data_IF_845070691462
#
_entry.id   IF_845070691462
#
_cell.length_a   1.000
_cell.length_b   1.000
_cell.length_c   1.000
_cell.angle_alpha   90.00
_cell.angle_beta   90.00
_cell.angle_gamma   90.00
#
_symmetry.space_group_name_H-M   'P 1'
#
loop_
_entity.id
_entity.type
_entity.pdbx_description
1 polymer ?
#
# COMPACT_ATOMS: atom_id res chain seq x y z
N UNK A 1 5.19 -6.45 -16.88
CA UNK A 1 6.15 -6.33 -15.77
C UNK A 1 6.04 -5.66 -14.21
N UNK A 2 6.19 -5.71 -12.96
CA UNK A 2 5.43 -4.61 -12.05
C UNK A 2 6.54 -4.54 -11.42
N UNK A 3 6.65 -3.05 -11.11
CA UNK A 3 7.71 -2.39 -10.01
C UNK A 3 7.67 -2.73 -8.63
N UNK A 4 8.81 -2.88 -7.91
CA UNK A 4 8.69 -2.70 -7.15
C UNK A 4 9.47 -1.75 -6.43
N UNK A 5 9.17 -0.05 -5.56
CA UNK A 5 10.14 0.85 -5.54
C UNK A 5 10.94 0.68 -3.92
N UNK A 6 12.19 1.36 -4.33
CA UNK A 6 13.43 0.37 -3.58
C UNK A 6 13.91 2.01 -3.41
N UNK A 7 13.45 2.24 -1.81
CA UNK A 7 13.99 3.80 -1.22
C UNK A 7 14.60 3.53 0.05
N UNK A 8 15.24 2.50 0.30
CA UNK A 8 16.07 1.96 1.42
C UNK A 8 15.15 1.46 2.69
N UNK A 9 13.61 1.63 2.54
CA UNK A 9 12.96 1.02 3.35
C UNK A 9 11.59 0.01 2.50
N UNK A 10 11.54 -1.24 3.62
CA UNK A 10 10.38 -1.92 3.51
C UNK A 10 10.62 -3.49 3.13
N UNK A 11 9.72 -4.34 2.90
CA UNK A 11 10.12 -5.83 2.72
C UNK A 11 10.19 -5.90 1.33
N UNK A 12 11.11 -5.79 0.34
CA UNK A 12 11.16 -5.93 -0.98
C UNK A 12 11.25 -7.04 -1.22
N UNK A 13 12.48 -8.18 -0.70
CA UNK A 13 12.57 -9.18 -1.39
C UNK A 13 11.39 -10.16 -0.78
N UNK A 14 10.60 -10.12 0.12
CA UNK A 14 9.16 -10.48 0.42
C UNK A 14 8.29 -10.62 -0.58
N UNK A 15 8.62 -9.35 -0.90
CA UNK A 15 7.03 -8.72 -1.90
C UNK A 15 7.52 -9.51 -2.82
N UNK A 16 8.77 -9.27 -3.95
CA UNK A 16 9.17 -9.96 -5.00
C UNK A 16 9.68 -11.16 -5.26
N UNK A 17 9.80 -11.85 -3.88
CA UNK A 17 9.49 -13.56 -4.24
C UNK A 17 7.83 -14.23 -4.36
N UNK A 18 7.14 -13.14 -3.59
CA UNK A 18 5.88 -13.63 -3.31
C UNK A 18 5.48 -13.48 -5.13
N UNK A 19 5.54 -12.26 -5.77
CA UNK A 19 5.05 -12.43 -7.09
C UNK A 19 5.71 -13.40 -7.59
N UNK A 20 7.14 -13.60 -7.83
CA UNK A 20 7.62 -14.37 -8.42
C UNK A 20 6.78 -15.87 -8.31
N UNK A 21 7.04 -16.33 -7.61
CA UNK A 21 5.89 -17.38 -6.89
C UNK A 21 4.30 -17.69 -7.16
N UNK A 22 4.08 -16.29 -7.83
CA UNK A 22 2.49 -16.46 -8.33
C UNK A 22 2.90 -16.28 -9.86
N UNK A 23 3.66 -15.96 -10.31
CA UNK A 23 3.90 -16.34 -11.78
C UNK A 23 4.31 -14.66 -12.31
N UNK A 24 4.59 -13.59 -11.69
CA UNK A 24 4.59 -12.53 -12.26
C UNK A 24 5.66 -11.86 -12.25
N UNK A 25 5.80 -11.18 -13.80
CA UNK A 25 7.07 -10.81 -13.98
C UNK A 25 7.55 -9.34 -12.79
N UNK A 26 8.31 -9.51 -11.62
CA UNK A 26 8.92 -8.13 -10.90
C UNK A 26 9.85 -7.79 -11.08
N UNK A 27 10.14 -6.87 -10.24
CA UNK A 27 11.43 -5.77 -10.45
C UNK A 27 11.59 -5.12 -9.10
N UNK A 28 12.67 -4.97 -8.49
CA UNK A 28 13.14 -4.09 -7.08
C UNK A 28 13.72 -3.09 -8.12
N UNK A 29 13.00 -1.31 -8.63
CA UNK A 29 13.70 -0.47 -8.85
C UNK A 29 14.39 -0.27 -7.66
N UNK A 30 15.64 0.36 -8.07
CA UNK A 30 16.55 0.95 -7.39
C UNK A 30 16.27 2.65 -7.85
N UNK A 31 16.64 2.79 -8.98
CA UNK A 31 16.59 4.03 -9.94
C UNK A 31 14.95 4.38 -10.28
N UNK A 32 14.69 5.85 -10.07
CA UNK A 32 13.15 6.47 -10.45
C UNK A 32 12.88 6.47 -12.18
N UNK A 33 13.93 6.45 -12.47
CA UNK A 33 13.39 6.35 -14.11
C UNK A 33 12.93 5.11 -14.94
N UNK A 34 13.14 3.94 -13.97
CA UNK A 34 12.56 2.57 -14.62
C UNK A 34 11.58 2.73 -14.22
N UNK A 35 10.35 3.98 -13.74
CA UNK A 35 9.08 3.74 -12.91
C UNK A 35 8.28 4.02 -14.28
N UNK A 36 8.52 4.45 -15.31
CA UNK A 36 8.12 4.84 -16.42
C UNK A 36 7.97 3.75 -17.49
N UNK A 37 8.70 2.52 -17.58
CA UNK A 37 8.48 1.40 -18.25
C UNK A 37 7.95 0.37 -17.39
N UNK A 38 7.31 0.31 -16.50
CA UNK A 38 6.73 -0.59 -15.68
C UNK A 38 5.04 -0.38 -15.45
N UNK A 39 4.50 -1.63 -15.90
CA UNK A 39 2.70 -1.76 -15.98
C UNK A 39 2.30 -1.32 -14.81
N UNK A 40 2.66 -1.87 -13.65
CA UNK A 40 2.17 -1.57 -12.28
C UNK A 40 3.34 -1.29 -11.08
N UNK A 41 2.37 -0.63 -10.08
CA UNK A 41 3.97 0.06 -8.90
C UNK A 41 3.73 -1.04 -7.67
N UNK A 42 4.14 -1.42 -6.84
CA UNK A 42 4.07 -1.49 -5.46
C UNK A 42 5.60 -0.91 -4.51
N UNK A 43 4.58 0.27 -3.68
CA UNK A 43 5.60 0.61 -2.56
C UNK A 43 5.23 0.31 -1.57
N UNK A 44 6.50 -0.35 -1.17
CA UNK A 44 6.41 -1.41 0.43
C UNK A 44 6.91 -0.34 1.13
N UNK A 45 6.80 -0.36 2.27
CA UNK A 45 7.00 0.56 3.75
C UNK A 45 7.02 0.56 5.01
N UNK A 46 8.01 0.36 5.78
CA UNK A 46 8.65 -0.05 7.05
C UNK A 46 9.70 1.20 8.06
N UNK A 47 8.90 1.50 9.39
CA UNK A 47 9.39 2.77 10.05
C UNK A 47 8.35 3.61 10.00
N UNK A 48 9.25 5.14 10.33
CA UNK A 48 7.91 6.49 10.69
C UNK A 48 7.61 7.22 9.65
N UNK A 49 6.77 7.53 9.19
CA UNK A 49 6.25 8.65 8.37
C UNK A 49 7.56 9.46 7.67
N UNK A 50 7.74 10.31 8.12
CA UNK A 50 8.80 11.39 8.04
C UNK A 50 9.92 11.24 7.43
N UNK A 51 10.55 9.94 7.55
CA UNK A 51 11.89 8.89 7.09
C UNK A 51 11.66 8.09 6.09
N UNK A 52 10.06 8.05 5.61
CA UNK A 52 9.77 7.34 4.58
C UNK A 52 9.80 8.67 3.51
N UNK A 53 9.12 9.78 3.43
CA UNK A 53 9.17 10.82 3.11
C UNK A 53 10.44 11.50 2.40
N UNK A 54 11.20 11.38 3.69
CA UNK A 54 12.86 11.74 3.51
C UNK A 54 13.20 11.13 2.73
N UNK A 55 13.37 10.01 2.51
CA UNK A 55 13.95 8.83 1.60
C UNK A 55 13.72 8.71 0.08
N UNK A 56 12.07 8.91 -0.13
CA UNK A 56 11.24 9.01 -1.36
C UNK A 56 11.93 10.28 -1.69
N UNK A 57 12.25 11.52 -1.14
CA UNK A 57 12.74 12.75 -1.57
C UNK A 57 13.89 12.97 -1.89
N UNK A 58 15.15 11.92 -1.17
CA UNK A 58 16.37 11.64 -1.61
C UNK A 58 16.62 11.14 -3.02
N UNK A 59 15.94 10.27 -2.96
CA UNK A 59 16.09 9.17 -3.46
C UNK A 59 14.92 9.73 -4.83
N UNK A 60 14.83 10.71 -5.25
CA UNK A 60 13.89 11.60 -6.72
C UNK A 60 12.83 10.27 -6.74
N UNK A 61 12.20 10.34 -6.02
CA UNK A 61 10.95 9.15 -6.34
C UNK A 61 9.95 9.92 -6.27
N UNK A 62 9.65 11.51 -6.05
CA UNK A 62 8.05 11.67 -5.98
C UNK A 62 7.61 12.28 -7.18
N UNK A 63 8.63 12.96 -8.30
CA UNK A 63 7.91 13.10 -9.41
C UNK A 63 7.55 11.86 -10.18
N UNK A 64 8.49 10.93 -10.12
CA UNK A 64 8.03 9.60 -10.72
C UNK A 64 6.96 9.17 -10.25
N UNK A 65 6.73 9.10 -9.34
CA UNK A 65 5.51 8.87 -9.03
C UNK A 65 4.28 9.78 -9.12
N UNK A 66 4.43 10.72 -9.02
CA UNK A 66 3.39 11.74 -9.40
C UNK A 66 2.98 11.05 -10.83
N UNK A 67 3.78 11.23 -11.81
CA UNK A 67 3.72 10.59 -13.41
C UNK A 67 3.27 9.28 -13.75
N UNK A 68 3.46 8.41 -12.56
CA UNK A 68 2.75 6.83 -12.85
C UNK A 68 1.66 6.66 -12.54
N UNK A 69 1.32 7.80 -10.96
CA UNK A 69 -0.04 7.41 -10.91
C UNK A 69 -1.25 8.34 -11.63
N UNK A 70 -0.49 9.42 -12.31
CA UNK A 70 -1.20 10.44 -13.10
C UNK A 70 -1.28 9.52 -14.41
N UNK A 71 -0.60 8.96 -15.02
CA UNK A 71 -0.76 7.81 -16.41
C UNK A 71 -2.17 6.83 -15.83
N UNK A 72 -2.49 6.83 -14.65
CA UNK A 72 -3.88 5.62 -14.60
C UNK A 72 -3.20 4.14 -14.18
N UNK A 73 -1.97 3.72 -14.35
CA UNK A 73 -1.40 2.44 -14.03
C UNK A 73 -1.70 2.28 -12.26
N UNK A 74 -2.07 0.86 -12.41
CA UNK A 74 -2.14 0.07 -10.83
C UNK A 74 -1.29 0.81 -10.05
N UNK A 75 -1.49 1.43 -8.80
CA UNK A 75 -0.64 1.36 -7.60
C UNK A 75 -0.91 0.88 -6.32
N UNK A 76 0.04 0.32 -5.67
CA UNK A 76 -0.46 -0.27 -4.56
C UNK A 76 0.24 0.00 -3.41
N UNK A 77 0.15 0.72 -2.31
CA UNK A 77 1.18 0.86 -1.01
C UNK A 77 0.88 -0.23 -0.03
N UNK A 78 1.63 -0.71 0.77
CA UNK A 78 1.92 -1.40 1.64
C UNK A 78 2.25 -1.02 2.70
N UNK A 79 1.88 -1.21 4.06
CA UNK A 79 1.66 -0.70 5.18
C UNK A 79 1.93 0.58 5.39
N UNK A 80 3.42 1.22 5.85
CA UNK A 80 3.68 2.72 5.61
C UNK A 80 3.80 2.59 4.18
N UNK A 81 4.12 2.40 3.20
CA UNK A 81 3.57 2.87 1.90
C UNK A 81 2.08 3.45 1.44
N UNK A 82 0.90 2.44 2.08
CA UNK A 82 -0.23 3.07 1.79
C UNK A 82 -0.63 4.63 3.13
N UNK A 83 0.53 4.58 3.76
CA UNK A 83 0.05 5.50 4.77
C UNK A 83 0.95 6.84 4.12
N UNK A 84 1.90 6.88 3.34
CA UNK A 84 2.38 7.77 2.47
C UNK A 84 2.11 8.34 1.82
N UNK A 85 0.39 7.45 0.96
CA UNK A 85 -0.38 7.65 -0.19
C UNK A 85 -1.01 9.26 0.48
N UNK A 86 -1.33 9.22 1.84
CA UNK A 86 -2.48 10.17 2.50
C UNK A 86 -1.79 12.06 2.62
N UNK A 87 -2.70 12.91 2.89
CA UNK A 87 -1.80 14.21 2.81
C UNK A 87 -0.45 14.39 3.90
N UNK A 88 -1.27 13.93 4.90
CA UNK A 88 -0.25 14.42 5.81
C UNK A 88 -0.54 13.16 7.20
N UNK A 89 0.80 12.94 7.97
CA UNK A 89 1.76 12.30 8.69
C UNK A 89 1.77 12.84 9.47
N UNK A 90 1.66 12.29 11.24
CA UNK A 90 1.40 13.00 12.05
C UNK A 90 2.56 12.39 13.33
N UNK A 91 3.38 11.78 12.73
CA UNK A 91 4.26 11.03 13.59
C UNK A 91 5.52 11.88 13.69
N UNK A 92 5.73 11.92 14.79
CA UNK A 92 7.03 13.52 15.19
C UNK A 92 6.76 14.51 14.67
N UNK A 93 5.18 14.78 14.45
CA UNK A 93 4.83 16.41 14.25
C UNK A 93 3.80 15.99 12.54
N UNK A 94 3.62 16.98 11.68
CA UNK A 94 2.92 17.00 10.87
C UNK A 94 3.88 16.70 9.44
N UNK A 95 3.44 16.17 8.45
CA UNK A 95 4.60 15.52 7.94
C UNK A 95 3.99 15.69 6.40
N UNK A 96 3.31 16.54 5.02
CA UNK A 96 3.52 15.98 3.96
C UNK A 96 3.55 14.53 3.49
N UNK A 97 2.62 14.29 3.15
CA UNK A 97 2.62 12.91 2.44
C UNK A 97 3.03 13.11 0.43
N UNK A 98 2.47 11.59 -0.24
CA UNK A 98 2.29 12.18 -1.63
C UNK A 98 0.93 12.92 -2.19
N UNK A 99 -0.05 12.71 -0.93
CA UNK A 99 -1.43 13.84 -1.69
C UNK A 99 -1.95 12.75 -2.34
N UNK A 100 -1.93 11.47 -2.86
CA UNK A 100 -2.64 10.99 -3.80
C UNK A 100 -3.70 10.24 -3.03
N UNK A 101 -4.24 10.35 -1.92
CA UNK A 101 -5.46 9.75 -0.91
C UNK A 101 -5.71 10.91 0.22
N UNK A 102 -7.04 11.84 0.13
CA UNK A 102 -7.62 12.80 0.99
C UNK A 102 -7.57 12.07 2.53
N UNK A 103 -6.85 12.52 3.79
CA UNK A 103 -6.67 12.32 4.74
C UNK A 103 -5.59 12.98 5.58
N UNK A 104 -5.40 11.84 6.88
CA UNK A 104 -4.49 11.69 7.71
C UNK A 104 -3.94 10.46 8.28
N UNK A 105 -3.04 10.10 8.66
CA UNK A 105 -2.21 9.48 9.41
C UNK A 105 -1.91 9.95 10.81
N UNK A 106 -2.62 9.12 11.49
CA UNK A 106 -2.69 9.42 13.19
C UNK A 106 -2.55 8.28 13.76
N UNK A 107 -1.81 8.27 15.07
CA UNK A 107 -1.24 7.77 16.02
C UNK A 107 -3.12 7.04 17.04
N UNK A 108 -2.72 5.92 17.29
CA UNK A 108 -3.81 4.91 18.22
C UNK A 108 -3.89 5.73 19.51
N UNK A 109 -5.01 6.10 20.08
CA UNK A 109 -5.24 6.57 21.25
C UNK A 109 -4.56 6.38 22.36
N UNK A 110 -4.26 6.91 23.65
CA UNK A 110 -4.08 6.38 24.86
C UNK A 110 -4.97 5.55 25.40
N UNK A 111 -4.27 4.26 25.71
CA UNK A 111 -4.68 2.95 26.56
C UNK A 111 -4.75 1.97 25.87
N UNK A 112 -4.27 1.88 24.42
CA UNK A 112 -4.09 0.80 23.55
C UNK A 112 -2.61 0.32 23.56
N UNK A 113 -2.11 -1.11 23.61
CA UNK A 113 -1.36 -0.84 23.26
C UNK A 113 -0.73 -0.87 22.20
N UNK A 114 0.61 -0.13 21.90
CA UNK A 114 0.88 0.00 20.77
C UNK A 114 2.87 -0.48 20.40
N UNK A 115 2.79 -0.93 19.28
CA UNK A 115 2.25 -1.16 17.70
C UNK A 115 0.96 -2.12 17.77
N UNK A 116 0.23 -1.93 17.21
CA UNK A 116 -1.03 -2.85 16.51
C UNK A 116 -0.08 -4.53 15.93
N UNK A 117 0.34 -5.41 16.61
CA UNK A 117 1.17 -6.21 16.37
C UNK A 117 0.48 -7.75 16.78
N UNK A 118 -0.43 -8.43 15.37
CA UNK A 118 -0.70 -9.58 15.18
C UNK A 118 -1.75 -9.84 13.92
N UNK A 119 -2.22 -11.00 14.22
CA UNK A 119 -3.47 -11.18 13.19
C UNK A 119 -4.75 -10.29 13.70
N UNK A 120 -5.59 -9.92 12.82
CA UNK A 120 -6.80 -9.20 12.84
C UNK A 120 -7.30 -9.32 11.83
N UNK A 121 -8.69 -9.38 11.94
CA UNK A 121 -9.83 -9.73 10.84
C UNK A 121 -10.08 -8.33 10.10
N UNK A 122 -10.16 -8.33 8.71
CA UNK A 122 -10.77 -7.37 7.98
C UNK A 122 -11.92 -7.22 7.68
N UNK A 123 -12.88 -6.71 7.72
CA UNK A 123 -14.71 -5.83 7.00
C UNK A 123 -13.85 -5.43 5.39
N UNK A 124 -14.16 -6.08 4.64
CA UNK A 124 -14.52 -4.85 3.26
C UNK A 124 -15.77 -4.40 3.00
N UNK A 125 -15.81 -3.46 3.06
CA UNK A 125 -16.83 -1.76 3.38
C UNK A 125 -17.34 -1.82 1.61
N UNK A 126 -16.16 -1.85 0.36
CA UNK A 126 -16.55 -1.47 -0.94
C UNK A 126 -15.64 -2.52 -2.06
N UNK A 127 -15.91 -2.90 -2.73
CA UNK A 127 -15.70 -3.37 -3.77
C UNK A 127 -14.50 -3.30 -4.39
N UNK A 128 -13.11 -3.59 -5.18
CA UNK A 128 -12.00 -3.30 -4.75
C UNK A 128 -11.14 -4.65 -5.99
N UNK A 129 -10.25 -3.82 -6.50
CA UNK A 129 -9.43 -4.77 -7.27
C UNK A 129 -8.74 -6.27 -6.32
N UNK A 130 -8.43 -5.67 -5.11
CA UNK A 130 -7.20 -5.87 -4.43
C UNK A 130 -7.84 -7.45 -3.85
N UNK A 131 -9.34 -7.44 -3.64
CA UNK A 131 -10.11 -8.01 -2.42
C UNK A 131 -11.02 -9.27 -3.81
N UNK A 132 -11.39 -8.98 -5.09
CA UNK A 132 -11.69 -10.48 -5.42
C UNK A 132 -11.32 -11.77 -5.47
N UNK A 133 -12.38 -12.28 -4.57
CA UNK A 133 -12.64 -13.78 -4.14
C UNK A 133 -12.06 -13.70 -2.54
N UNK A 134 -12.00 -13.01 -1.91
CA UNK A 134 -11.61 -12.92 -0.48
C UNK A 134 -12.73 -13.26 0.52
N UNK A 135 -12.30 -13.86 1.82
CA UNK A 135 -13.90 -13.85 2.25
C UNK A 135 -13.77 -12.95 3.26
N UNK A 136 -15.25 -12.31 3.37
CA UNK A 136 -14.96 -11.29 4.56
C UNK A 136 -14.61 -11.88 5.90
N UNK A 137 -13.84 -10.77 6.75
CA UNK A 137 -13.24 -11.32 8.23
C UNK A 137 -12.35 -12.38 7.98
N UNK A 138 -11.67 -12.37 6.48
CA UNK A 138 -10.39 -12.99 6.71
C UNK A 138 -9.60 -12.53 7.24
N UNK A 139 -8.02 -12.78 8.13
CA UNK A 139 -7.47 -12.14 8.53
C UNK A 139 -5.72 -12.28 8.17
N UNK A 140 -5.57 -11.26 8.31
CA UNK A 140 -4.10 -10.47 8.44
C UNK A 140 -3.20 -9.69 9.43
N UNK A 141 -2.10 -10.10 8.72
CA UNK A 141 -0.76 -9.86 9.51
C UNK A 141 -0.78 -8.31 9.48
N UNK A 142 -0.14 -7.83 10.84
CA UNK A 142 -0.08 -6.32 11.48
C UNK A 142 0.57 -6.09 12.31
N UNK A 143 1.42 -5.03 12.25
CA UNK A 143 2.75 -4.19 12.81
C UNK A 143 2.76 -2.69 12.38
N UNK A 144 1.79 -2.09 13.28
CA UNK A 144 1.64 -0.35 13.24
C UNK A 144 1.34 0.44 14.51
N UNK A 145 1.51 1.33 14.97
CA UNK A 145 1.54 2.35 15.71
C UNK A 145 0.48 3.62 15.36
N UNK A 146 0.45 3.65 13.67
CA UNK A 146 -0.13 4.74 13.26
C UNK A 146 -1.69 4.21 12.28
N UNK A 147 -2.38 5.08 11.81
CA UNK A 147 -3.40 4.49 10.92
C UNK A 147 -3.90 5.23 9.93
N UNK A 148 -4.23 5.26 8.92
CA UNK A 148 -4.83 6.13 8.19
C UNK A 148 -6.28 6.48 8.32
N UNK A 149 -6.60 7.48 8.87
CA UNK A 149 -8.16 8.54 8.98
C UNK A 149 -8.00 9.10 7.69
N UNK A 150 -9.21 8.49 6.44
CA UNK A 150 -9.58 8.97 5.38
C UNK A 150 -10.57 10.39 5.77
N UNK A 151 -10.22 11.65 4.85
CA UNK A 151 -11.13 12.43 4.39
C UNK A 151 -12.04 12.03 3.03
N UNK A 152 -13.22 11.84 3.50
CA UNK A 152 -13.80 11.34 1.77
C UNK A 152 -13.99 9.98 1.88
N UNK A 153 -14.30 9.60 0.80
CA UNK A 153 -14.85 7.93 0.69
C UNK A 153 -13.73 7.23 -0.13
N UNK A 154 -12.54 7.12 0.20
CA UNK A 154 -11.37 6.18 0.08
C UNK A 154 -11.08 5.53 0.90
N UNK A 155 -11.96 5.22 2.39
CA UNK A 155 -11.80 4.15 3.41
C UNK A 155 -12.91 2.67 2.32
N UNK A 156 -12.06 1.44 2.41
CA UNK A 156 -12.56 0.38 1.86
C UNK A 156 -12.49 -0.72 2.72
N UNK A 157 -12.06 -0.69 3.63
CA UNK A 157 -11.66 -1.95 4.64
C UNK A 157 -11.44 -1.37 5.76
N UNK A 158 -12.21 -2.58 6.85
CA UNK A 158 -11.90 -1.70 8.51
C UNK A 158 -11.93 -2.88 9.49
N UNK A 159 -10.76 -2.59 10.02
CA UNK A 159 -10.64 -3.31 11.42
C UNK A 159 -10.67 -2.88 12.80
N UNK A 160 -10.83 -3.94 13.76
CA UNK A 160 -11.53 -3.64 15.01
C UNK A 160 -9.64 -3.49 15.74
N UNK A 161 -9.28 -2.47 16.25
CA UNK A 161 -7.76 -2.70 17.74
C UNK A 161 -8.77 -1.50 18.57
N UNK A 162 -9.47 -1.12 19.82
CA UNK A 162 -9.75 -0.39 20.52
C UNK A 162 -10.67 0.49 20.08
N UNK A 163 -10.51 0.55 18.54
CA UNK A 163 -11.15 1.80 17.54
C UNK A 163 -11.00 1.06 16.55
N UNK A 164 -12.22 1.15 15.86
CA UNK A 164 -12.05 0.99 13.92
C UNK A 164 -11.40 2.13 13.24
N UNK A 165 -10.15 1.35 13.01
CA UNK A 165 -9.45 2.15 11.62
C UNK A 165 -9.45 1.38 10.59
N UNK A 166 -8.81 2.49 9.95
CA UNK A 166 -9.13 1.96 8.15
C UNK A 166 -7.62 1.18 7.89
N UNK A 167 -7.71 -0.03 7.38
CA UNK A 167 -7.15 -1.09 6.96
C UNK A 167 -6.91 -1.62 5.48
N UNK A 168 -8.03 -1.07 4.97
CA UNK A 168 -7.81 -1.35 3.05
C UNK A 168 -8.14 -0.13 2.86
N UNK A 169 -7.43 1.28 2.01
CA UNK A 169 -8.16 2.66 1.52
C UNK A 169 -7.43 2.58 0.07
N UNK A 170 -8.59 3.10 -1.29
CA UNK A 170 -8.12 3.17 -2.31
C UNK A 170 -9.35 3.91 -3.40
N UNK A 171 -8.71 4.87 -4.23
CA UNK A 171 -9.65 5.02 -5.22
C UNK A 171 -9.08 4.84 -6.49
N UNK A 172 -9.76 5.03 -7.56
CA UNK A 172 -9.22 4.54 -9.59
C UNK A 172 -8.06 3.71 -9.03
N UNK A 173 -7.06 4.12 -9.44
CA UNK A 173 -5.70 3.39 -9.98
C UNK A 173 -4.69 3.51 -8.16
N UNK A 174 -4.96 3.83 -7.61
CA UNK A 174 -4.33 3.81 -6.37
C UNK A 174 -4.94 3.40 -5.08
N UNK A 175 -4.17 2.27 -4.83
CA UNK A 175 -4.75 1.25 -3.52
C UNK A 175 -3.75 0.97 -2.41
N UNK A 176 -4.03 1.03 -1.25
CA UNK A 176 -3.02 0.31 0.08
C UNK A 176 -3.52 -0.34 0.93
N UNK A 177 -2.79 -1.55 1.79
CA UNK A 177 -3.03 -1.87 3.01
C UNK A 177 -2.25 -1.75 4.02
N UNK A 178 -2.87 -1.51 5.02
CA UNK A 178 -2.25 -1.22 6.59
C UNK A 178 -1.53 -2.43 7.02
N UNK A 179 -2.03 -3.83 6.72
CA UNK A 179 -1.19 -5.10 6.57
C UNK A 179 -0.49 -5.38 5.79
N UNK A 180 0.53 -6.52 6.10
CA UNK A 180 1.38 -7.33 5.26
C UNK A 180 1.01 -8.10 4.81
N UNK A 181 0.56 -8.02 3.33
CA UNK A 181 0.19 -9.15 2.37
C UNK A 181 1.10 -10.41 2.40
N UNK A 182 2.61 -10.02 1.84
CA UNK A 182 3.75 -10.95 1.89
C UNK A 182 3.88 -11.53 3.05
N UNK A 183 3.34 -11.23 4.03
CA UNK A 183 3.35 -12.02 5.22
C UNK A 183 1.84 -12.30 5.76
N UNK A 184 0.37 -12.46 5.25
CA UNK A 184 -0.90 -12.83 5.49
C UNK A 184 -1.15 -14.19 4.87
N UNK A 185 -0.19 -14.96 4.94
CA UNK A 185 -0.47 -16.39 4.29
C UNK A 185 -1.34 -16.38 2.89
N UNK A 186 -2.61 -17.39 2.69
CA UNK A 186 -3.29 -17.19 1.69
C UNK A 186 -3.79 -16.35 1.21
N UNK A 187 -4.55 -15.84 1.72
CA UNK A 187 -5.33 -14.69 1.65
C UNK A 187 -4.25 -13.38 1.40
N UNK A 188 -3.04 -13.28 1.61
CA UNK A 188 -2.23 -12.19 1.32
C UNK A 188 -1.37 -12.35 0.17
N UNK A 189 -1.38 -14.06 -0.17
CA UNK A 189 -0.65 -13.45 -1.72
C UNK A 189 -2.46 -13.65 -2.71
N UNK A 190 -3.65 -14.13 -2.27
CA UNK A 190 -4.40 -13.57 -3.07
C UNK A 190 -4.62 -12.21 -3.38
N UNK A 191 -4.27 -11.27 -2.33
CA UNK A 191 -3.87 -9.85 -2.45
C UNK A 191 -3.30 -9.35 -3.52
N UNK A 192 -1.85 -10.21 -3.48
CA UNK A 192 -0.91 -9.87 -4.45
C UNK A 192 -1.31 -10.53 -6.13
N UNK A 193 -1.92 -11.88 -5.90
CA UNK A 193 -2.37 -12.35 -7.07
C UNK A 193 -3.24 -11.54 -7.88
N UNK A 194 -3.86 -10.76 -7.36
CA UNK A 194 -5.13 -9.55 -7.51
C UNK A 194 -4.62 -8.49 -8.44
N UNK A 195 -3.50 -8.14 -7.48
CA UNK A 195 -3.09 -6.61 -7.41
C UNK A 195 -2.21 -7.63 -9.13
N UNK A 196 -1.59 -8.52 -9.55
CA UNK A 196 -0.63 -8.58 -10.79
C UNK A 196 -2.29 -9.06 -11.88
N UNK A 197 -3.04 -9.54 -11.66
CA UNK A 197 -4.08 -9.80 -12.69
C UNK A 197 -4.73 -8.19 -12.81
N UNK A 198 -5.10 -7.14 -12.23
CA UNK A 198 -5.11 -6.15 -12.37
C UNK A 198 -4.25 -4.93 -12.85
N UNK A 199 -3.07 -5.24 -13.37
CA UNK A 199 -2.05 -5.08 -13.91
C UNK A 199 -1.84 -5.40 -15.42
N UNK A 200 -1.95 -6.61 -15.46
CA UNK A 200 -2.16 -7.63 -16.61
C UNK A 200 -3.87 -7.19 -17.78
N UNK A 201 -4.52 -7.18 -16.69
CA UNK A 201 -5.90 -7.05 -17.24
C UNK A 201 -6.08 -5.10 -17.92
N UNK A 202 -4.99 -4.21 -17.01
CA UNK A 202 -5.08 -2.82 -17.98
C UNK A 202 -3.69 -2.55 -18.85
N UNK A 203 -2.97 -3.35 -19.36
CA UNK A 203 -1.97 -3.61 -19.91
C UNK A 203 -3.05 -3.84 -21.55
N UNK A 204 -3.70 -4.98 -21.36
CA UNK A 204 -4.64 -5.36 -22.26
C UNK A 204 -5.54 -4.45 -22.95
N UNK A 205 -6.45 -3.39 -22.16
CA UNK A 205 -7.42 -2.36 -22.35
C UNK A 205 -6.53 -0.97 -23.14
N UNK A 206 -4.90 -0.94 -22.38
CA UNK A 206 -4.53 0.61 -23.43
C UNK A 206 -3.46 0.06 -24.50
N UNK A 207 -3.52 -0.86 -24.61
CA UNK A 207 -2.70 -1.53 -26.37
C UNK A 207 -3.43 -0.95 -27.40
N UNK A 208 -4.58 -0.66 -27.33
CA UNK A 208 -5.41 -0.38 -28.76
C UNK A 208 -5.60 1.05 -29.00
#
# INVERSE_FOLDING_TARGET
MIGIVDYDRGNLHSVHKALLRLGYEARILKDPAEASGMKGLILPGVGAFADAMDALTRRGWIGPLHDFVSSGRPFFGICLGMQVLFDVGEEHGEHAGLGFLPGRVTRFGPGLKVPHMGWNNLRVTKENPLFAGIPQNSFFYFVHSYYAAPAGDCCAGVCVYGVEFTALAGRDNVWGTQFHPEKSSPWGLRILDNFGKWVEGFASVSGH
#
